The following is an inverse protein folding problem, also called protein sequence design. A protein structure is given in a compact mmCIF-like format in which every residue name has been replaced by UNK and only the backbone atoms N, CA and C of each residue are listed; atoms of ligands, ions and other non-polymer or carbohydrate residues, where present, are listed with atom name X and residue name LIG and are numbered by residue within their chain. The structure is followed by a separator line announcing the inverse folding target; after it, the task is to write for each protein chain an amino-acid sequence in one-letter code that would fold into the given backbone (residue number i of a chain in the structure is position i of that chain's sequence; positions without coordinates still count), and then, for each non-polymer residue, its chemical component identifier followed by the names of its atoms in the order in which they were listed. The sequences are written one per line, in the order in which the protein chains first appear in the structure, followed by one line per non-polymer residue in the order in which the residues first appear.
data_IF_259894754559
#
_entry.id   IF_259894754559
#
_cell.length_a   1.000
_cell.length_b   1.000
_cell.length_c   1.000
_cell.angle_alpha   90.00
_cell.angle_beta   90.00
_cell.angle_gamma   90.00
#
_symmetry.space_group_name_H-M   'P 1'
#
loop_
_entity.id
_entity.type
_entity.pdbx_description
1 polymer ?
#
# COMPACT_ATOMS: atom_id res chain seq x y z
N UNK A 1 3.09 -63.87 68.25
CA UNK A 1 2.40 -63.41 69.55
C UNK A 1 2.05 -62.46 68.79
N UNK A 2 0.48 -61.95 68.75
CA UNK A 2 -0.46 -61.65 68.00
C UNK A 2 -0.43 -60.38 68.10
N UNK A 3 -0.54 -59.72 68.04
CA UNK A 3 -1.60 -57.89 68.44
C UNK A 3 -2.23 -57.07 67.25
N UNK A 4 -3.22 -57.50 67.38
CA UNK A 4 -4.43 -57.04 66.92
C UNK A 4 -4.37 -55.83 67.08
N UNK A 5 -4.85 -55.04 66.11
CA UNK A 5 -4.98 -53.45 66.70
C UNK A 5 -6.60 -52.98 65.99
N UNK A 6 -7.73 -52.53 66.63
CA UNK A 6 -8.44 -52.35 66.51
C UNK A 6 -8.60 -50.96 66.25
N UNK A 7 -8.70 -50.65 64.96
CA UNK A 7 -9.66 -49.23 64.44
C UNK A 7 -11.11 -49.33 64.15
N UNK A 8 -11.61 -48.31 65.10
CA UNK A 8 -12.52 -47.37 65.10
C UNK A 8 -13.67 -46.92 64.12
N UNK A 9 -14.95 -47.02 63.55
CA UNK A 9 -15.85 -46.90 62.48
C UNK A 9 -15.58 -45.51 62.45
N UNK A 10 -15.29 -44.47 62.98
CA UNK A 10 -15.79 -42.82 62.93
C UNK A 10 -14.48 -42.41 62.45
N UNK A 11 -13.85 -42.76 61.27
CA UNK A 11 -13.02 -41.79 60.66
C UNK A 11 -13.18 -42.49 58.67
N UNK A 12 -14.59 -42.97 58.64
CA UNK A 12 -15.59 -43.29 57.33
C UNK A 12 -16.72 -42.00 56.79
N UNK A 13 -16.74 -41.78 57.98
CA UNK A 13 -18.00 -40.26 57.37
C UNK A 13 -17.30 -39.18 56.74
N UNK A 14 -16.04 -38.84 57.48
CA UNK A 14 -15.63 -37.42 57.39
C UNK A 14 -14.72 -37.19 55.86
N UNK A 15 -14.45 -38.37 55.18
CA UNK A 15 -14.05 -38.60 53.74
C UNK A 15 -15.17 -38.13 52.77
N UNK A 16 -16.81 -38.87 52.91
CA UNK A 16 -17.64 -38.56 52.00
C UNK A 16 -18.77 -36.96 52.67
N UNK A 17 -18.42 -36.37 52.96
CA UNK A 17 -18.82 -35.14 53.23
C UNK A 17 -17.93 -33.97 52.90
N UNK A 18 -16.83 -34.22 52.51
CA UNK A 18 -16.09 -33.04 51.60
C UNK A 18 -15.95 -33.22 50.27
N UNK A 19 -16.45 -34.16 49.53
CA UNK A 19 -16.96 -34.51 47.94
C UNK A 19 -18.03 -33.67 47.77
N UNK A 20 -19.11 -33.04 48.43
CA UNK A 20 -20.28 -32.64 47.62
C UNK A 20 -20.40 -31.12 47.55
N UNK A 21 -19.19 -30.04 47.65
CA UNK A 21 -19.12 -28.69 47.74
C UNK A 21 -18.07 -27.83 46.94
N UNK A 22 -18.16 -28.32 45.75
CA UNK A 22 -17.36 -27.51 44.89
C UNK A 22 -18.16 -27.67 43.14
N UNK A 23 -19.47 -27.53 43.47
CA UNK A 23 -20.07 -27.46 42.06
C UNK A 23 -19.91 -25.42 41.74
N UNK A 24 -18.73 -25.57 41.36
CA UNK A 24 -18.33 -24.01 40.99
C UNK A 24 -19.27 -24.15 39.68
N UNK A 25 -20.18 -23.38 39.88
CA UNK A 25 -20.88 -22.35 39.08
C UNK A 25 -20.22 -21.85 38.44
N UNK A 26 -20.13 -22.50 36.95
CA UNK A 26 -19.20 -21.65 35.89
C UNK A 26 -20.11 -20.64 35.01
N UNK A 27 -20.62 -19.45 35.99
CA UNK A 27 -21.29 -18.34 35.44
C UNK A 27 -20.43 -18.39 33.33
N UNK A 28 -20.56 -18.87 32.82
CA UNK A 28 -20.18 -18.57 31.39
C UNK A 28 -20.79 -17.11 31.11
N UNK A 29 -19.86 -15.88 31.17
CA UNK A 29 -20.49 -14.84 30.67
C UNK A 29 -20.01 -14.86 29.29
N UNK A 30 -21.25 -14.62 28.46
CA UNK A 30 -21.50 -14.97 27.05
C UNK A 30 -20.70 -13.55 27.08
N UNK A 31 -19.59 -13.46 26.08
CA UNK A 31 -19.69 -12.10 25.69
C UNK A 31 -19.86 -12.30 24.72
N UNK A 32 -21.11 -10.64 25.02
CA UNK A 32 -21.99 -10.05 23.93
C UNK A 32 -20.85 -9.69 22.83
N UNK A 33 -20.60 -10.29 21.43
CA UNK A 33 -19.98 -9.77 20.76
C UNK A 33 -20.03 -8.32 20.65
N UNK A 34 -19.67 -6.96 20.71
CA UNK A 34 -19.68 -5.74 20.62
C UNK A 34 -20.32 -5.72 19.14
N UNK A 35 -21.29 -4.93 18.61
CA UNK A 35 -21.62 -5.11 16.95
C UNK A 35 -21.01 -4.63 16.30
N UNK A 36 -20.55 -5.30 15.28
CA UNK A 36 -19.37 -4.31 13.97
C UNK A 36 -19.76 -3.42 13.84
N UNK A 37 -19.39 -2.35 13.68
CA UNK A 37 -19.17 -1.14 13.35
C UNK A 37 -19.99 -1.15 12.05
N UNK A 38 -20.79 -0.26 11.84
CA UNK A 38 -21.35 -0.54 10.30
C UNK A 38 -20.82 0.68 9.54
N UNK A 39 -19.74 -0.24 7.90
CA UNK A 39 -19.44 1.07 7.47
C UNK A 39 -20.25 2.11 6.56
N UNK A 40 -20.00 2.97 6.73
CA UNK A 40 -20.72 4.17 5.23
C UNK A 40 -19.93 4.99 4.81
N UNK A 41 -20.62 4.84 3.56
CA UNK A 41 -19.79 4.96 1.69
C UNK A 41 -20.79 6.51 1.76
N UNK A 42 -19.67 7.77 1.45
CA UNK A 42 -20.22 9.27 0.83
C UNK A 42 -19.69 8.80 -0.30
N UNK A 43 -20.36 8.91 -1.61
CA UNK A 43 -20.05 9.70 -2.99
C UNK A 43 -19.61 10.75 -3.01
N UNK A 44 -18.68 11.62 -2.83
CA UNK A 44 -18.30 12.72 -2.86
C UNK A 44 -18.10 13.18 -4.57
N UNK A 45 -17.11 12.57 -5.60
CA UNK A 45 -17.25 12.62 -6.88
C UNK A 45 -17.53 11.48 -7.74
N UNK A 46 -18.27 11.36 -8.83
CA UNK A 46 -18.23 10.45 -10.18
C UNK A 46 -17.46 11.28 -11.58
N UNK A 47 -17.67 10.57 -12.40
CA UNK A 47 -16.90 10.80 -13.90
C UNK A 47 -15.60 11.40 -13.95
N UNK A 48 -14.92 10.51 -13.03
CA UNK A 48 -13.62 10.51 -13.05
C UNK A 48 -12.63 9.55 -14.57
N UNK A 49 -11.57 9.60 -14.87
CA UNK A 49 -11.15 8.92 -16.08
C UNK A 49 -10.02 8.44 -15.41
N UNK A 50 -10.71 6.96 -14.76
CA UNK A 50 -9.14 5.77 -13.90
C UNK A 50 -8.91 6.47 -13.09
N UNK A 51 -9.21 7.47 -12.05
CA UNK A 51 -8.54 8.12 -11.32
C UNK A 51 -7.28 6.70 -11.04
N UNK A 52 -5.96 7.37 -10.38
CA UNK A 52 -4.98 6.87 -10.26
C UNK A 52 -4.63 6.98 -8.59
N UNK A 53 -4.15 8.30 -8.22
CA UNK A 53 -3.84 8.93 -7.16
C UNK A 53 -4.66 9.92 -6.77
N UNK A 54 -4.54 10.32 -5.08
CA UNK A 54 -5.37 11.41 -4.83
C UNK A 54 -4.32 12.14 -3.46
N UNK A 55 -4.01 13.70 -3.57
CA UNK A 55 -3.37 14.27 -2.77
C UNK A 55 -4.10 14.96 -1.97
N UNK A 56 -4.16 15.63 -0.47
CA UNK A 56 -5.02 16.86 -0.10
C UNK A 56 -4.22 17.76 0.15
N UNK A 57 -4.70 18.97 -0.31
CA UNK A 57 -3.86 20.28 0.03
C UNK A 57 -4.47 20.68 1.36
N UNK A 58 -3.00 21.22 1.62
CA UNK A 58 -3.34 21.88 2.91
C UNK A 58 -5.02 23.07 3.26
N UNK A 59 -5.28 23.37 4.27
CA UNK A 59 -6.06 24.35 4.80
C UNK A 59 -7.11 24.02 4.06
N UNK A 60 -8.10 23.12 3.91
CA UNK A 60 -9.06 22.87 3.07
C UNK A 60 -9.31 23.02 1.71
N UNK A 61 -7.74 23.35 1.26
CA UNK A 61 -7.85 24.02 -0.67
C UNK A 61 -8.42 22.91 -1.64
N UNK A 62 -8.45 21.87 -0.96
CA UNK A 62 -9.25 20.28 -1.47
C UNK A 62 -8.18 19.31 -1.99
N UNK A 63 -8.63 18.52 -3.13
CA UNK A 63 -8.03 17.32 -3.63
C UNK A 63 -7.39 17.56 -4.99
N UNK A 64 -6.32 17.33 -5.35
CA UNK A 64 -5.32 16.91 -6.04
C UNK A 64 -5.50 15.53 -6.95
N UNK A 65 -5.84 15.13 -7.56
CA UNK A 65 -6.66 13.92 -8.15
C UNK A 65 -5.73 13.53 -9.50
N UNK A 66 -5.20 12.16 -9.67
CA UNK A 66 -4.74 12.11 -11.68
C UNK A 66 -5.52 10.99 -11.63
N UNK A 67 -5.69 11.39 -13.29
CA UNK A 67 -6.44 10.35 -14.04
C UNK A 67 -5.51 9.99 -14.86
N UNK A 68 -5.59 8.47 -15.08
CA UNK A 68 -4.58 8.00 -15.86
C UNK A 68 -4.52 8.26 -17.33
N UNK A 69 -5.22 8.99 -18.33
CA UNK A 69 -5.37 9.33 -19.50
C UNK A 69 -4.21 10.72 -19.50
N UNK A 70 -3.33 11.18 -18.08
CA UNK A 70 -2.89 12.42 -18.22
C UNK A 70 -3.45 13.64 -17.64
N UNK A 71 -4.40 13.60 -17.27
CA UNK A 71 -5.25 14.91 -15.98
C UNK A 71 -4.71 15.01 -15.01
N UNK A 72 -4.52 16.03 -14.27
CA UNK A 72 -4.57 16.33 -13.40
C UNK A 72 -5.84 17.10 -12.79
N UNK A 73 -6.76 17.01 -11.84
CA UNK A 73 -7.80 17.84 -11.27
C UNK A 73 -8.08 18.55 -9.72
N UNK A 74 -8.52 19.24 -9.62
CA UNK A 74 -8.76 19.86 -8.25
C UNK A 74 -10.09 19.25 -8.39
N UNK A 75 -10.79 18.67 -7.23
CA UNK A 75 -11.69 18.36 -6.51
C UNK A 75 -12.12 20.01 -5.44
N UNK A 76 -13.01 20.54 -5.05
CA UNK A 76 -13.26 20.73 -3.97
C UNK A 76 -14.51 20.92 -3.58
N UNK A 77 -14.87 20.53 -2.08
CA UNK A 77 -16.39 20.35 -1.87
C UNK A 77 -17.28 21.48 -2.05
N UNK A 78 -18.30 21.20 -2.81
CA UNK A 78 -19.18 21.87 -3.11
C UNK A 78 -19.21 22.93 -4.48
N UNK A 79 -18.18 22.54 -5.34
CA UNK A 79 -17.64 22.78 -6.37
C UNK A 79 -17.62 22.09 -7.17
N UNK A 80 -17.92 22.60 -8.73
CA UNK A 80 -18.05 21.33 -9.74
C UNK A 80 -16.20 21.28 -9.77
N UNK A 81 -15.91 19.50 -10.23
CA UNK A 81 -14.23 19.51 -10.77
C UNK A 81 -13.82 20.26 -11.50
N UNK A 82 -12.68 20.49 -11.53
CA UNK A 82 -11.67 21.87 -11.88
C UNK A 82 -11.73 20.99 -13.60
N UNK A 83 -11.59 21.85 -14.46
CA UNK A 83 -11.03 21.68 -15.57
C UNK A 83 -9.09 21.04 -15.36
N UNK A 84 -9.16 19.93 -16.20
CA UNK A 84 -7.30 19.45 -16.10
C UNK A 84 -6.52 21.02 -15.94
N UNK A 85 -5.58 20.93 -14.93
CA UNK A 85 -4.60 21.61 -14.52
C UNK A 85 -3.32 21.52 -15.34
N UNK A 86 -3.15 22.91 -15.59
CA UNK A 86 -2.18 23.17 -16.94
C UNK A 86 -0.60 22.51 -16.18
N UNK A 87 0.38 22.10 -17.74
CA UNK A 87 1.49 21.92 -16.88
C UNK A 87 2.17 21.13 -16.68
N UNK A 88 1.25 19.70 -16.68
CA UNK A 88 1.26 18.28 -16.36
C UNK A 88 2.12 18.17 -17.39
N UNK A 89 3.09 17.44 -17.05
CA UNK A 89 3.55 16.17 -18.36
C UNK A 89 3.13 15.27 -19.23
N UNK A 90 3.52 15.26 -20.84
CA UNK A 90 2.50 14.30 -21.91
C UNK A 90 3.37 12.69 -21.34
N UNK A 91 2.14 12.09 -21.28
CA UNK A 91 2.30 10.48 -20.57
C UNK A 91 1.91 9.57 -21.25
N UNK A 92 2.52 8.43 -21.34
CA UNK A 92 2.37 6.81 -22.13
C UNK A 92 1.49 6.44 -21.63
N UNK A 93 0.07 6.80 -21.79
CA UNK A 93 -1.32 6.18 -21.65
C UNK A 93 -1.89 5.08 -22.03
N UNK A 94 -0.55 3.72 -21.95
CA UNK A 94 -1.12 2.60 -22.89
C UNK A 94 -1.19 1.40 -21.73
N UNK A 95 -1.75 0.16 -22.08
CA UNK A 95 -2.12 -0.22 -20.95
C UNK A 95 -1.85 -0.15 -19.83
N UNK A 96 -1.40 -0.33 -18.80
CA UNK A 96 -0.95 0.35 -17.36
C UNK A 96 -0.14 1.46 -17.49
N UNK A 97 0.07 1.92 -18.17
CA UNK A 97 0.70 3.10 -18.08
C UNK A 97 -0.02 4.55 -18.25
N UNK A 98 0.68 6.33 -17.92
CA UNK A 98 -0.76 6.66 -17.33
C UNK A 98 0.09 8.08 -16.34
N UNK A 99 -0.63 8.93 -16.52
CA UNK A 99 -0.38 9.63 -14.88
C UNK A 99 -0.40 8.96 -13.84
N UNK A 100 0.17 8.38 -12.96
CA UNK A 100 0.09 7.74 -11.97
C UNK A 100 0.07 8.48 -10.12
N UNK A 101 1.09 8.18 -9.64
CA UNK A 101 0.83 8.94 -8.37
C UNK A 101 1.02 10.90 -8.17
N UNK A 102 0.47 11.39 -7.34
CA UNK A 102 0.36 12.51 -7.19
C UNK A 102 0.87 12.36 -5.21
N UNK A 103 1.88 13.36 -5.09
CA UNK A 103 2.14 13.60 -3.65
C UNK A 103 2.98 15.21 -3.29
N UNK A 104 2.30 15.31 -2.86
CA UNK A 104 2.98 16.92 -2.16
C UNK A 104 4.51 16.36 -1.27
N UNK A 105 4.73 18.16 -1.45
CA UNK A 105 5.99 18.08 -0.74
C UNK A 105 5.68 17.92 0.44
N UNK A 106 6.89 17.54 1.55
CA UNK A 106 6.62 17.46 2.69
C UNK A 106 6.67 19.50 3.37
N UNK A 107 7.18 20.42 2.75
CA UNK A 107 7.45 21.42 3.26
C UNK A 107 6.25 22.29 2.22
N UNK A 108 5.25 21.76 1.97
CA UNK A 108 4.10 22.16 0.96
C UNK A 108 3.95 23.66 0.90
N UNK A 109 3.53 23.87 2.10
CA UNK A 109 3.04 24.99 3.08
C UNK A 109 4.22 26.23 2.34
N UNK A 110 5.26 26.20 2.30
CA UNK A 110 6.11 27.09 2.11
C UNK A 110 6.67 26.73 0.18
N UNK A 111 6.73 25.36 0.00
CA UNK A 111 7.33 25.37 -1.30
C UNK A 111 5.95 25.64 -3.11
N UNK A 112 4.98 24.92 -2.24
CA UNK A 112 3.79 24.49 -3.36
C UNK A 112 4.29 23.41 -4.34
N UNK A 113 4.96 22.43 -3.71
CA UNK A 113 5.67 21.56 -4.60
C UNK A 113 5.15 20.12 -5.12
N UNK A 114 3.90 20.12 -6.08
CA UNK A 114 3.63 18.98 -5.99
C UNK A 114 4.61 17.76 -6.70
N UNK A 115 4.45 16.28 -6.61
CA UNK A 115 5.38 15.80 -7.31
C UNK A 115 4.31 14.74 -8.22
N UNK A 116 4.84 14.64 -9.24
CA UNK A 116 4.40 13.32 -10.46
C UNK A 116 4.59 12.65 -10.39
N UNK A 117 4.41 10.94 -10.52
CA UNK A 117 4.97 10.06 -11.39
C UNK A 117 4.11 9.81 -12.77
N UNK A 118 4.91 9.03 -13.41
CA UNK A 118 4.26 8.92 -14.47
C UNK A 118 5.09 7.94 -15.82
N UNK A 119 3.80 7.31 -16.87
CA UNK A 119 4.88 6.38 -17.95
C UNK A 119 5.20 7.67 -18.25
N UNK A 120 6.84 7.56 -18.81
CA UNK A 120 6.88 8.09 -19.89
C UNK A 120 7.43 7.52 -21.14
N UNK A 121 7.00 8.08 -21.96
CA UNK A 121 6.81 7.51 -23.54
C UNK A 121 8.68 7.76 -24.11
N UNK A 122 9.17 6.86 -24.78
CA UNK A 122 10.85 6.86 -25.10
C UNK A 122 10.52 6.44 -26.80
N UNK A 123 11.89 6.88 -27.04
CA UNK A 123 12.30 6.05 -28.54
C UNK A 123 11.51 4.31 -28.79
N UNK A 124 10.77 4.14 -30.20
CA UNK A 124 10.23 2.91 -30.95
C UNK A 124 9.20 2.80 -29.66
N UNK A 125 8.33 3.47 -29.55
CA UNK A 125 7.31 2.86 -28.60
C UNK A 125 7.87 2.06 -27.14
N UNK A 126 8.89 2.64 -26.51
CA UNK A 126 9.56 2.27 -25.62
C UNK A 126 8.92 3.08 -24.00
N UNK A 127 8.76 2.44 -22.97
CA UNK A 127 7.95 3.46 -22.31
C UNK A 127 8.80 3.10 -20.66
N UNK A 128 8.47 3.80 -19.42
CA UNK A 128 9.74 3.62 -18.22
C UNK A 128 9.09 4.62 -17.75
N UNK A 129 9.11 3.99 -16.19
CA UNK A 129 8.48 5.36 -14.90
C UNK A 129 9.05 6.51 -14.89
N UNK A 130 8.78 7.86 -15.15
CA UNK A 130 9.02 9.07 -14.70
C UNK A 130 8.79 9.52 -13.45
N UNK A 131 9.62 10.13 -12.74
CA UNK A 131 9.14 11.25 -11.68
C UNK A 131 9.60 12.78 -11.81
N UNK A 132 8.96 13.59 -11.37
CA UNK A 132 9.31 15.41 -11.89
C UNK A 132 8.49 16.00 -10.44
N UNK A 133 8.96 17.25 -10.38
CA UNK A 133 8.21 18.16 -9.56
C UNK A 133 8.16 19.61 -10.78
N UNK A 134 6.34 19.73 -9.78
CA UNK A 134 6.34 21.36 -10.75
C UNK A 134 5.76 21.75 -9.25
N UNK A 135 5.48 23.61 -9.48
CA UNK A 135 4.75 24.21 -8.05
C UNK A 135 3.17 24.50 -8.54
N UNK A 136 2.42 23.96 -7.60
CA UNK A 136 1.13 24.72 -7.69
C UNK A 136 0.83 26.30 -7.91
N UNK A 137 0.34 26.55 -8.63
CA UNK A 137 -0.02 28.07 -8.63
C UNK A 137 -1.13 28.17 -7.68
N UNK A 138 -1.20 29.59 -7.37
CA UNK A 138 -2.07 30.19 -6.09
C UNK A 138 -3.95 29.76 -6.20
N UNK A 139 -3.83 29.56 -7.55
CA UNK A 139 -5.29 29.69 -7.74
C UNK A 139 -5.44 28.17 -8.40
N UNK A 140 -4.71 27.14 -7.98
CA UNK A 140 -4.48 25.83 -8.42
C UNK A 140 -5.16 25.34 -9.73
N UNK A 141 -4.84 26.36 -10.71
CA UNK A 141 -5.13 25.52 -12.24
C UNK A 141 -3.95 25.08 -12.85
N UNK A 142 -2.86 25.48 -12.52
CA UNK A 142 -1.38 24.83 -13.16
C UNK A 142 -0.47 24.40 -12.51
N UNK A 143 0.17 23.54 -12.65
CA UNK A 143 1.66 23.03 -12.27
C UNK A 143 2.76 24.00 -12.89
N UNK A 144 3.61 24.41 -12.43
CA UNK A 144 4.33 25.26 -12.93
C UNK A 144 5.97 25.51 -13.07
N UNK A 145 6.30 25.37 -14.06
CA UNK A 145 7.97 25.20 -14.20
C UNK A 145 7.87 23.33 -13.55
N UNK A 146 7.69 22.37 -14.20
CA UNK A 146 8.00 20.96 -14.03
C UNK A 146 8.94 20.41 -14.56
N UNK A 147 9.62 20.40 -13.68
CA UNK A 147 11.05 19.39 -13.96
C UNK A 147 10.84 17.90 -13.63
N UNK A 148 11.19 17.19 -14.60
CA UNK A 148 11.88 15.58 -14.74
C UNK A 148 13.26 15.74 -14.33
N UNK A 149 13.37 15.06 -12.87
CA UNK A 149 14.70 14.23 -12.40
C UNK A 149 14.98 13.06 -12.13
N UNK A 150 13.88 12.00 -12.08
CA UNK A 150 14.13 10.51 -12.22
C UNK A 150 13.28 10.04 -13.38
N UNK A 151 14.15 9.60 -14.07
CA UNK A 151 13.98 8.40 -15.32
C UNK A 151 14.68 6.87 -15.47
N UNK A 152 13.45 5.95 -15.48
CA UNK A 152 13.92 4.32 -15.48
C UNK A 152 14.78 3.86 -16.62
N UNK A 153 15.38 3.29 -16.59
CA UNK A 153 16.49 2.98 -17.23
C UNK A 153 16.86 1.82 -17.34
N UNK A 154 17.20 0.55 -18.70
CA UNK A 154 16.29 1.50 -19.98
C UNK A 154 14.80 1.48 -19.79
N UNK A 155 14.48 2.40 -20.86
CA UNK A 155 12.91 2.00 -21.20
C UNK A 155 12.59 0.51 -21.93
N UNK A 156 11.31 0.37 -21.68
CA UNK A 156 11.37 -0.87 -22.79
C UNK A 156 10.18 -0.96 -23.20
N UNK A 157 9.81 -2.16 -24.28
CA UNK A 157 8.60 -2.24 -24.57
C UNK A 157 7.59 -2.95 -24.11
N UNK A 158 7.05 -2.14 -22.99
CA UNK A 158 6.06 -2.57 -22.73
C UNK A 158 4.83 -1.95 -22.06
N UNK A 159 3.55 -2.43 -21.78
CA UNK A 159 2.42 -1.79 -21.46
C UNK A 159 2.25 -2.30 -19.85
N UNK A 160 3.23 -2.85 -18.78
CA UNK A 160 2.79 -2.88 -17.96
C UNK A 160 3.73 -3.10 -16.80
N UNK A 161 3.43 -2.75 -15.31
CA UNK A 161 4.56 -2.91 -14.07
C UNK A 161 4.97 -1.93 -14.27
N UNK A 162 4.48 -0.22 -14.23
CA UNK A 162 5.38 0.56 -14.07
C UNK A 162 5.68 1.26 -12.30
N UNK A 163 5.29 0.16 -11.78
CA UNK A 163 5.28 1.00 -10.37
C UNK A 163 4.44 2.58 -10.06
N UNK A 164 5.14 3.06 -9.60
CA UNK A 164 4.75 4.33 -9.87
C UNK A 164 4.66 5.50 -8.41
N UNK A 165 4.70 4.86 -7.17
CA UNK A 165 4.12 4.86 -5.88
C UNK A 165 5.38 6.14 -5.82
N UNK A 166 5.00 6.85 -4.90
CA UNK A 166 5.58 7.96 -4.08
C UNK A 166 5.39 7.82 -2.47
N UNK A 167 6.25 8.04 -1.78
CA UNK A 167 6.02 8.18 -0.58
C UNK A 167 7.68 8.75 0.44
N UNK A 168 7.37 9.77 0.94
CA UNK A 168 8.54 10.93 1.63
C UNK A 168 8.87 10.01 3.00
N UNK A 169 9.93 9.51 3.91
CA UNK A 169 10.19 9.18 4.83
C UNK A 169 10.29 10.70 6.08
N UNK A 170 10.58 10.39 7.29
CA UNK A 170 10.90 11.74 8.14
C UNK A 170 11.61 12.84 8.07
N UNK A 171 12.96 12.03 7.43
CA UNK A 171 13.86 13.04 7.08
C UNK A 171 13.59 13.48 5.81
N UNK A 172 12.78 13.08 5.16
CA UNK A 172 12.33 13.87 3.76
C UNK A 172 12.66 13.55 2.59
N UNK A 173 13.53 11.74 2.72
CA UNK A 173 13.99 11.20 1.77
C UNK A 173 12.68 10.70 0.94
N UNK A 174 12.85 10.49 -0.62
CA UNK A 174 11.95 10.39 -1.55
C UNK A 174 11.85 8.94 -1.82
N UNK A 175 10.80 7.78 -1.89
CA UNK A 175 11.18 6.44 -1.76
C UNK A 175 9.86 7.00 -3.57
N UNK A 176 10.55 5.73 -4.17
CA UNK A 176 9.78 5.99 -5.64
C UNK A 176 9.71 4.36 -5.89
N UNK A 177 8.45 4.02 -6.20
CA UNK A 177 8.50 2.41 -6.77
C UNK A 177 8.78 2.17 -8.18
N UNK A 178 9.30 0.80 -9.04
CA UNK A 178 9.58 0.61 -10.14
C UNK A 178 8.86 -0.32 -10.30
N UNK A 179 8.26 -0.66 -11.58
CA UNK A 179 7.94 -1.76 -11.74
C UNK A 179 8.74 -2.96 -12.70
N UNK A 180 9.06 -4.39 -13.03
CA UNK A 180 9.73 -5.03 -13.47
C UNK A 180 9.43 -4.87 -15.18
N UNK A 181 8.24 -4.02 -15.80
CA UNK A 181 7.78 -4.04 -16.77
C UNK A 181 7.39 -5.46 -17.82
N UNK A 182 7.40 -6.63 -17.25
CA UNK A 182 6.97 -7.76 -17.75
C UNK A 182 8.55 -8.11 -17.63
N UNK A 183 9.66 -7.69 -17.62
CA UNK A 183 11.04 -8.41 -17.89
C UNK A 183 11.58 -8.82 -16.20
N UNK A 184 11.17 -10.03 -15.92
CA UNK A 184 11.22 -10.78 -14.65
C UNK A 184 12.12 -10.82 -14.23
N UNK A 185 13.73 -11.07 -14.62
CA UNK A 185 15.00 -11.10 -14.66
C UNK A 185 15.77 -9.56 -14.40
N UNK A 186 15.56 -8.75 -15.23
CA UNK A 186 15.86 -7.13 -14.70
C UNK A 186 15.84 -7.08 -13.17
N UNK A 187 14.82 -7.70 -12.42
CA UNK A 187 14.46 -6.87 -10.83
C UNK A 187 15.43 -7.92 -9.98
N UNK A 188 16.37 -8.58 -10.93
CA UNK A 188 17.54 -8.79 -10.28
C UNK A 188 19.10 -8.40 -10.45
N UNK A 189 18.78 -7.82 -11.61
CA UNK A 189 19.86 -6.69 -12.26
C UNK A 189 20.10 -5.25 -11.47
N UNK A 190 21.15 -5.13 -10.68
CA UNK A 190 21.02 -4.27 -10.08
C UNK A 190 22.06 -2.86 -10.92
N UNK A 191 22.44 -3.35 -12.13
CA UNK A 191 22.71 -2.17 -13.17
C UNK A 191 21.36 -1.68 -13.83
N UNK A 192 20.11 -1.99 -13.77
CA UNK A 192 18.70 -1.40 -14.39
C UNK A 192 17.93 -1.10 -12.69
N UNK A 193 16.82 -0.31 -13.35
CA UNK A 193 15.85 0.60 -12.96
C UNK A 193 14.67 -0.71 -12.05
N UNK A 194 14.76 -1.11 -13.46
CA UNK A 194 13.36 -2.24 -13.32
C UNK A 194 13.21 -3.35 -12.20
N UNK A 195 12.07 -3.27 -11.37
CA UNK A 195 11.73 -4.31 -10.33
C UNK A 195 12.44 -3.87 -8.89
N UNK A 196 12.81 -2.09 -8.47
CA UNK A 196 13.49 -1.57 -7.76
C UNK A 196 12.39 -0.66 -6.96
N UNK A 197 12.56 -0.37 -5.33
CA UNK A 197 12.08 1.03 -4.52
C UNK A 197 13.49 1.61 -4.91
N UNK A 198 13.68 2.65 -5.23
CA UNK A 198 14.76 3.79 -5.53
C UNK A 198 14.59 5.17 -4.27
N UNK A 199 15.40 5.17 -4.05
CA UNK A 199 15.35 6.42 -2.57
C UNK A 199 16.55 7.96 -3.67
N UNK A 200 15.44 8.73 -3.34
CA UNK A 200 16.65 10.07 -3.52
C UNK A 200 16.13 11.55 -2.80
N UNK A 201 16.55 12.17 -2.83
CA UNK A 201 16.33 13.46 -2.23
C UNK A 201 15.49 14.45 -2.64
N UNK A 202 14.65 14.94 -2.24
CA UNK A 202 13.00 15.97 -2.72
C UNK A 202 13.95 16.54 -4.03
N UNK A 203 15.00 16.73 -4.34
CA UNK A 203 15.43 17.37 -5.64
C UNK A 203 16.32 16.79 -6.35
N UNK A 204 15.98 14.74 -6.52
CA UNK A 204 16.63 14.01 -7.08
C UNK A 204 17.75 13.45 -6.91
N UNK A 205 18.67 14.24 -5.81
CA UNK A 205 20.31 13.41 -5.63
C UNK A 205 19.55 12.61 -5.01
N UNK A 206 21.19 11.56 -5.25
CA UNK A 206 21.33 10.36 -4.60
C UNK A 206 22.34 10.76 -3.28
N UNK A 207 20.82 10.18 -2.30
CA UNK A 207 21.52 10.21 -0.59
C UNK A 207 22.80 9.70 -0.97
N UNK A 208 24.03 9.76 0.17
CA UNK A 208 25.48 9.23 0.21
C UNK A 208 25.39 7.63 0.91
N UNK A 209 24.14 7.85 1.83
CA UNK A 209 23.90 6.79 2.82
C UNK A 209 22.90 5.48 1.75
N UNK A 210 22.46 6.07 0.99
CA UNK A 210 22.01 4.72 0.22
C UNK A 210 23.02 3.58 0.02
N UNK A 211 22.33 1.81 0.18
CA UNK A 211 23.18 0.93 0.33
C UNK A 211 24.31 0.75 -0.98
N UNK A 212 23.67 1.28 -2.68
CA UNK A 212 24.61 0.89 -3.39
C UNK A 212 25.06 2.36 -4.15
N UNK A 213 25.08 3.36 -3.47
CA UNK A 213 25.86 4.79 -3.94
C UNK A 213 27.35 4.63 -4.14
N UNK A 214 28.19 3.74 -4.04
CA UNK A 214 29.33 3.19 -4.60
C UNK A 214 29.74 1.85 -4.73
N UNK A 215 28.51 1.24 -5.26
CA UNK A 215 29.09 0.29 -5.67
C UNK A 215 28.72 -0.24 -7.49
N UNK A 216 29.69 0.45 -7.96
CA UNK A 216 29.73 0.07 -9.89
C UNK A 216 29.80 -1.67 -9.48
N UNK A 217 29.01 -1.98 -10.93
CA UNK A 217 27.61 -1.44 -11.80
C UNK A 217 26.47 -1.06 -10.97
N UNK A 218 26.20 -1.05 -9.58
CA UNK A 218 24.56 -0.89 -9.12
C UNK A 218 24.28 0.74 -9.48
N UNK A 219 23.25 0.94 -9.85
CA UNK A 219 22.58 2.05 -9.93
C UNK A 219 22.67 2.12 -8.36
N UNK A 220 23.25 3.70 -8.13
CA UNK A 220 23.06 4.36 -6.89
C UNK A 220 21.97 4.76 -6.34
N UNK A 221 21.33 4.71 -6.78
CA UNK A 221 19.68 5.30 -6.54
C UNK A 221 19.03 4.03 -5.75
N UNK A 222 18.99 2.84 -6.00
CA UNK A 222 18.66 1.43 -5.46
C UNK A 222 18.64 1.53 -4.03
N UNK A 223 17.44 1.09 -3.22
CA UNK A 223 17.06 0.87 -2.01
C UNK A 223 16.96 0.22 -1.67
N UNK A 224 16.05 -1.12 -2.45
CA UNK A 224 15.77 -2.19 -2.70
C UNK A 224 15.68 -2.80 -4.04
N UNK A 225 15.60 -4.40 -4.10
CA UNK A 225 15.53 -4.84 -5.26
C UNK A 225 14.97 -6.14 -5.16
N UNK A 226 14.37 -6.57 -6.21
CA UNK A 226 13.52 -8.00 -6.38
C UNK A 226 12.16 -8.27 -6.33
N UNK A 227 11.49 -6.62 -7.11
CA UNK A 227 10.80 -6.39 -6.84
C UNK A 227 9.71 -6.87 -7.99
N UNK A 228 8.50 -7.29 -8.06
CA UNK A 228 7.56 -7.57 -9.58
C UNK A 228 6.91 -5.94 -9.86
N UNK A 229 5.90 -5.48 -9.19
CA UNK A 229 5.04 -4.51 -9.45
C UNK A 229 5.11 -3.92 -8.51
N UNK A 230 5.20 -3.18 -7.17
CA UNK A 230 4.80 -2.41 -6.44
C UNK A 230 3.72 -1.53 -6.40
N UNK A 231 2.84 -1.38 -6.13
CA UNK A 231 1.26 -0.71 -6.37
C UNK A 231 1.13 -0.03 -5.05
N UNK A 232 1.80 0.03 -3.79
CA UNK A 232 1.35 0.54 -2.70
C UNK A 232 2.63 1.18 -1.73
N UNK A 233 2.49 2.03 -1.38
CA UNK A 233 4.00 3.01 -0.22
C UNK A 233 3.69 3.59 0.46
N UNK A 234 3.68 3.38 1.98
CA UNK A 234 3.59 4.15 2.75
C UNK A 234 4.62 3.84 4.40
N UNK A 235 4.34 5.32 4.66
CA UNK A 235 5.31 5.28 6.21
C UNK A 235 4.34 5.07 7.15
N UNK A 236 5.04 3.68 7.77
CA UNK A 236 4.02 3.58 9.03
C UNK A 236 4.36 4.62 10.07
N UNK A 237 3.12 5.30 10.63
CA UNK A 237 3.58 6.03 11.50
C UNK A 237 3.90 6.20 12.93
N UNK A 238 3.73 4.69 13.12
CA UNK A 238 4.07 4.00 14.53
C UNK A 238 6.10 4.02 14.71
N UNK A 239 5.98 3.12 13.48
CA UNK A 239 7.86 2.69 13.67
C UNK A 239 8.64 3.80 12.35
N UNK A 240 8.09 5.02 11.96
CA UNK A 240 8.48 5.26 11.32
C UNK A 240 9.69 4.75 10.04
N UNK A 241 9.13 3.40 9.65
CA UNK A 241 9.50 2.48 8.64
C UNK A 241 8.49 2.25 7.10
N UNK A 242 9.13 2.80 5.95
CA UNK A 242 9.06 2.38 5.00
C UNK A 242 7.96 1.15 4.90
N UNK A 243 6.66 1.00 4.31
CA UNK A 243 6.16 -0.44 4.06
C UNK A 243 5.49 -0.31 2.57
N UNK A 244 5.94 -1.28 1.38
CA UNK A 244 5.32 -1.38 0.44
C UNK A 244 3.87 -2.84 0.29
N UNK A 245 3.74 -2.49 -0.47
CA UNK A 245 2.65 -3.94 -0.94
C UNK A 245 2.94 -3.83 -2.60
N UNK A 246 2.79 -4.94 -3.36
CA UNK A 246 3.47 -5.55 -4.11
C UNK A 246 2.28 -7.02 -4.98
N UNK A 247 2.11 -6.67 -6.58
CA UNK A 247 1.41 -7.75 -7.26
C UNK A 247 2.45 -8.85 -7.36
N UNK A 248 2.02 -9.91 -7.19
CA UNK A 248 2.74 -11.16 -7.75
C UNK A 248 1.82 -11.56 -9.09
N UNK A 249 2.21 -12.66 -9.44
CA UNK A 249 1.40 -13.13 -10.88
C UNK A 249 -0.02 -13.70 -10.51
N UNK A 250 -0.34 -15.31 -10.39
CA UNK A 250 -1.58 -15.55 -10.39
C UNK A 250 -1.33 -16.26 -8.83
N UNK A 251 -2.18 -15.44 -7.82
CA UNK A 251 -1.69 -15.64 -6.43
C UNK A 251 -0.25 -14.91 -6.00
N UNK A 252 -0.16 -14.54 -4.71
CA UNK A 252 1.52 -14.37 -4.10
C UNK A 252 1.33 -12.71 -4.34
N UNK A 253 0.19 -12.19 -4.15
CA UNK A 253 0.40 -10.54 -3.83
C UNK A 253 0.83 -10.32 -2.42
N UNK A 254 1.64 -9.18 -2.48
CA UNK A 254 2.43 -9.03 -0.76
C UNK A 254 2.92 -8.06 -0.34
N UNK A 255 2.73 -8.00 0.98
CA UNK A 255 3.29 -6.68 1.99
C UNK A 255 4.60 -6.65 2.16
N UNK A 256 5.52 -5.99 2.10
CA UNK A 256 7.32 -5.88 2.61
C UNK A 256 7.18 -4.85 2.95
N UNK A 257 8.30 -4.44 3.65
CA UNK A 257 9.25 -3.93 4.61
C UNK A 257 10.51 -3.48 4.01
N UNK A 258 10.69 -2.55 3.06
CA UNK A 258 11.52 -2.63 2.15
C UNK A 258 13.07 -2.42 2.74
N UNK A 259 13.87 -3.11 3.32
CA UNK A 259 15.09 -2.43 3.79
C UNK A 259 16.66 -2.07 3.12
N UNK A 260 16.86 -1.70 2.83
CA UNK A 260 18.07 -0.78 2.17
C UNK A 260 18.82 -2.38 1.97
N UNK A 261 19.42 -2.34 0.79
CA UNK A 261 20.46 -3.05 0.25
C UNK A 261 19.23 -4.70 -0.21
N UNK A 262 18.15 -4.69 0.15
CA UNK A 262 18.10 -6.11 0.22
C UNK A 262 16.82 -6.68 -0.78
N UNK A 263 17.03 -7.95 -1.23
CA UNK A 263 16.64 -8.73 -2.17
C UNK A 263 15.17 -9.61 -2.00
N UNK A 264 13.80 -8.98 -2.66
CA UNK A 264 12.77 -9.26 -2.32
C UNK A 264 12.17 -10.59 -3.03
N UNK A 265 13.53 -11.21 -3.90
CA UNK A 265 13.54 -12.36 -4.35
C UNK A 265 12.80 -12.63 -5.65
N UNK A 266 11.43 -11.81 -6.40
CA UNK A 266 11.23 -11.72 -7.59
C UNK A 266 11.98 -11.89 -8.77
N UNK A 267 12.13 -12.84 -9.64
CA UNK A 267 11.22 -14.10 -9.65
C UNK A 267 11.60 -15.43 -9.38
N UNK A 268 13.20 -15.38 -8.33
CA UNK A 268 13.40 -16.36 -8.11
C UNK A 268 13.11 -16.94 -6.92
N UNK A 269 12.29 -16.07 -5.81
CA UNK A 269 11.51 -16.47 -4.77
C UNK A 269 9.59 -15.85 -5.34
N UNK A 270 8.74 -16.37 -4.85
CA UNK A 270 7.32 -16.32 -5.28
C UNK A 270 6.42 -17.48 -4.47
N UNK A 271 5.45 -16.92 -4.28
CA UNK A 271 4.09 -17.42 -3.44
C UNK A 271 2.86 -17.36 -5.04
N UNK A 272 3.44 -17.11 -5.59
CA UNK A 272 2.44 -16.86 -6.97
C UNK A 272 2.71 -17.90 -8.26
N UNK A 273 2.18 -18.26 -9.29
CA UNK A 273 2.56 -19.31 -10.61
C UNK A 273 1.77 -17.87 -11.60
N UNK A 274 2.51 -18.70 -13.08
CA UNK A 274 2.20 -17.95 -14.29
C UNK A 274 0.69 -18.24 -14.13
N UNK A 275 -0.21 -17.05 -14.90
CA UNK A 275 -1.52 -16.80 -15.55
C UNK A 275 -1.96 -18.39 -15.78
N UNK A 276 -1.21 -19.19 -16.69
CA UNK A 276 -1.52 -20.47 -17.65
C UNK A 276 -1.36 -21.51 -16.06
N UNK A 277 -1.00 -20.99 -15.04
CA UNK A 277 -1.41 -22.45 -14.17
C UNK A 277 0.17 -23.28 -13.55
N UNK A 278 0.98 -22.64 -14.70
CA UNK A 278 2.28 -23.01 -14.74
C UNK A 278 3.41 -22.59 -13.59
N UNK A 279 4.56 -22.92 -12.97
CA UNK A 279 5.41 -22.51 -12.15
C UNK A 279 6.09 -21.01 -12.58
N UNK A 280 6.36 -20.34 -11.73
CA UNK A 280 7.31 -19.58 -13.00
C UNK A 280 8.78 -20.07 -13.40
N UNK A 281 9.12 -20.14 -14.46
CA UNK A 281 10.46 -20.74 -14.53
C UNK A 281 11.59 -20.23 -13.98
N UNK A 282 11.78 -19.04 -13.52
CA UNK A 282 12.79 -18.82 -13.34
C UNK A 282 13.06 -19.08 -11.57
N UNK A 283 12.03 -19.10 -10.86
CA UNK A 283 11.50 -19.73 -9.21
C UNK A 283 12.20 -20.91 -8.79
N UNK A 284 12.93 -21.08 -7.86
CA UNK A 284 13.33 -21.66 -7.45
C UNK A 284 12.87 -22.40 -6.07
N UNK A 285 11.43 -21.23 -5.69
CA UNK A 285 11.07 -21.84 -4.64
C UNK A 285 9.96 -20.65 -3.71
N UNK A 286 9.57 -20.77 -2.60
CA UNK A 286 9.07 -19.39 -1.88
C UNK A 286 9.72 -19.23 -1.28
N UNK A 287 11.02 -19.86 -0.32
CA UNK A 287 12.23 -19.06 0.52
C UNK A 287 13.32 -19.50 -0.74
N UNK A 288 14.30 -18.56 -0.71
CA UNK A 288 15.43 -18.29 -1.42
C UNK A 288 16.41 -18.04 -0.62
N UNK A 289 17.86 -18.60 -0.43
CA UNK A 289 18.95 -17.82 0.21
C UNK A 289 18.94 -16.53 -0.44
N UNK A 290 19.21 -15.38 0.94
CA UNK A 290 19.52 -14.22 0.67
C UNK A 290 18.48 -13.60 0.31
N UNK A 291 17.01 -13.79 -0.41
CA UNK A 291 16.20 -12.98 0.00
C UNK A 291 15.13 -12.67 1.07
N UNK A 292 14.53 -11.51 1.38
CA UNK A 292 13.92 -11.17 2.57
C UNK A 292 12.35 -12.08 2.03
N UNK A 293 11.33 -12.19 3.03
CA UNK A 293 10.42 -12.80 3.16
C UNK A 293 9.28 -11.78 3.12
N UNK A 294 8.15 -11.70 2.65
CA UNK A 294 7.08 -10.51 3.05
C UNK A 294 6.70 -10.53 4.52
N UNK A 295 5.87 -10.06 4.72
CA UNK A 295 5.38 -9.45 6.10
C UNK A 295 3.72 -10.55 5.71
N UNK A 296 3.24 -10.36 4.80
CA UNK A 296 1.83 -11.04 4.82
C UNK A 296 1.98 -11.16 3.17
N UNK A 297 1.40 -12.27 2.49
CA UNK A 297 0.76 -12.59 1.37
C UNK A 297 -0.25 -13.18 1.46
N UNK A 298 -1.01 -12.99 -0.06
CA UNK A 298 -2.31 -13.80 -0.33
C UNK A 298 -2.17 -15.00 -1.63
N UNK A 299 -2.61 -16.12 -1.27
CA UNK A 299 -2.13 -17.49 -1.90
C UNK A 299 -2.91 -16.99 -3.02
N UNK A 300 -4.42 -16.16 -3.10
CA UNK A 300 -5.15 -15.57 -3.99
C UNK A 300 -5.31 -14.37 -4.11
N UNK A 301 -4.73 -14.26 -5.25
CA UNK A 301 -4.19 -12.33 -5.25
C UNK A 301 -5.16 -11.77 -5.53
N UNK A 302 -5.86 -10.41 -4.23
CA UNK A 302 -6.85 -9.63 -4.51
C UNK A 302 -6.73 -8.94 -5.54
N UNK A 303 -5.41 -8.54 -6.34
CA UNK A 303 -4.72 -7.41 -6.87
C UNK A 303 -4.51 -6.08 -6.07
N UNK A 304 -4.11 -5.94 -5.13
CA UNK A 304 -3.34 -4.99 -3.79
C UNK A 304 -2.93 -3.72 -4.92
N UNK A 305 -3.39 -2.57 -4.14
CA UNK A 305 -3.26 -1.35 -4.94
C UNK A 305 -2.88 0.00 -3.70
N UNK A 306 -3.17 1.04 -4.04
CA UNK A 306 -2.83 1.95 -3.01
C UNK A 306 -3.14 1.38 -1.67
N UNK A 307 -2.33 1.85 -0.90
CA UNK A 307 -2.45 1.99 0.93
C UNK A 307 -2.13 2.50 2.03
N UNK A 308 -2.61 2.69 2.57
CA UNK A 308 -2.63 3.68 3.80
C UNK A 308 -2.83 2.99 5.24
N UNK A 309 -2.12 3.48 6.33
CA UNK A 309 -1.92 3.55 7.41
C UNK A 309 -3.54 3.68 8.82
N UNK A 310 -3.95 3.66 9.25
CA UNK A 310 -4.74 4.34 9.80
C UNK A 310 -4.63 4.40 11.43
N UNK A 311 -4.25 5.62 11.60
CA UNK A 311 -3.49 6.84 12.98
C UNK A 311 -4.49 7.69 13.43
N UNK A 312 -5.58 8.28 12.65
CA UNK A 312 -6.52 8.89 13.31
C UNK A 312 -7.33 8.54 14.68
N UNK A 313 -7.56 9.51 15.15
CA UNK A 313 -8.39 9.39 16.80
C UNK A 313 -9.93 9.27 16.30
N UNK A 314 -10.48 9.42 14.78
CA UNK A 314 -11.97 9.14 14.44
C UNK A 314 -12.63 8.38 14.96
N UNK A 315 -11.96 7.12 14.68
CA UNK A 315 -12.38 5.52 14.37
C UNK A 315 -11.41 5.06 15.09
N UNK A 316 -11.38 4.79 16.27
CA UNK A 316 -10.40 4.33 17.18
C UNK A 316 -10.52 2.87 16.96
N UNK A 317 -11.70 1.80 16.71
CA UNK A 317 -12.12 0.61 16.16
C UNK A 317 -11.19 0.32 15.50
N UNK A 318 -10.38 1.52 14.15
CA UNK A 318 -9.35 0.94 13.33
C UNK A 318 -8.05 1.13 13.42
N UNK A 319 -7.87 2.23 14.78
CA UNK A 319 -6.24 2.32 14.94
C UNK A 319 -5.27 0.86 14.97
N UNK A 320 -4.23 0.79 14.65
CA UNK A 320 -3.32 -0.34 14.04
C UNK A 320 -3.87 -0.80 13.32
N UNK A 321 -4.19 -0.21 12.51
CA UNK A 321 -5.06 -1.10 10.84
C UNK A 321 -4.32 -0.49 9.66
N UNK A 322 -3.54 -1.07 8.91
CA UNK A 322 -3.57 -1.01 7.72
C UNK A 322 -4.65 -0.93 6.35
N UNK A 323 -4.83 -0.54 5.81
CA UNK A 323 -5.76 -0.39 4.86
C UNK A 323 -5.20 -0.02 3.76
N UNK A 324 -6.04 -1.52 2.68
CA UNK A 324 -5.39 -1.60 1.28
C UNK A 324 -6.47 -1.64 -0.07
N UNK A 325 -6.92 -1.10 -1.13
CA UNK A 325 -7.51 -1.17 -2.28
C UNK A 325 -7.02 -2.39 -2.86
N UNK A 326 -8.09 -3.19 -3.15
CA UNK A 326 -7.81 -4.34 -4.14
C UNK A 326 -9.03 -3.85 -5.19
N UNK A 327 -8.39 -4.31 -6.79
CA UNK A 327 -8.70 -4.44 -8.20
C UNK A 327 -9.73 -4.83 -8.56
N UNK A 328 -8.41 -6.41 -7.56
CA UNK A 328 -9.35 -7.73 -9.05
C UNK A 328 -10.57 -8.51 -7.65
N UNK A 329 -10.54 -8.31 -6.76
CA UNK A 329 -11.48 -9.07 -5.70
C UNK A 329 -12.60 -8.14 -5.90
N UNK A 330 -12.06 -6.04 -5.81
CA UNK A 330 -13.27 -5.53 -5.36
C UNK A 330 -13.86 -5.13 -4.36
N UNK A 331 -12.79 -4.82 -3.67
CA UNK A 331 -12.94 -4.39 -2.35
C UNK A 331 -11.89 -3.65 -1.85
N UNK A 332 -12.09 -3.40 -0.15
CA UNK A 332 -11.02 -2.56 0.60
C UNK A 332 -10.79 -3.40 1.82
N UNK A 333 -9.26 -3.81 1.71
CA UNK A 333 -8.62 -4.66 2.72
C UNK A 333 -8.43 -3.92 4.14
N UNK A 334 -8.69 -4.51 5.26
CA UNK A 334 -8.22 -3.64 6.36
C UNK A 334 -7.54 -4.97 6.72
N UNK A 335 -5.85 -4.41 7.31
CA UNK A 335 -4.98 -5.49 8.22
C UNK A 335 -4.72 -4.61 9.59
N UNK A 336 -5.35 -5.82 10.64
CA UNK A 336 -5.68 -5.51 12.07
C UNK A 336 -3.75 -5.70 12.27
N UNK A 337 -3.27 -5.02 13.05
CA UNK A 337 -1.57 -5.08 13.46
C UNK A 337 -1.42 -4.89 14.69
N UNK A 338 -0.39 -5.96 14.91
CA UNK A 338 0.31 -6.01 16.34
C UNK A 338 2.31 -5.96 15.66
N UNK A 339 2.27 -4.47 16.31
CA UNK A 339 3.48 -4.06 15.67
C UNK A 339 3.50 -4.45 14.10
N UNK A 340 4.62 -5.21 13.98
CA UNK A 340 5.14 -5.53 11.93
C UNK A 340 3.90 -6.93 11.64
N UNK A 341 3.47 -7.37 12.83
CA UNK A 341 2.87 -9.04 12.45
C UNK A 341 1.14 -8.18 12.07
N UNK A 342 0.59 -8.61 10.75
CA UNK A 342 -1.06 -9.11 10.33
C UNK A 342 -1.36 -9.65 11.90
N UNK A 343 -2.51 -9.80 12.50
CA UNK A 343 -3.11 -10.45 13.65
C UNK A 343 -4.35 -10.88 12.81
N UNK A 344 -4.99 -9.90 12.45
CA UNK A 344 -6.69 -10.20 11.59
C UNK A 344 -6.76 -9.89 10.23
N UNK A 345 -7.68 -10.29 9.44
CA UNK A 345 -8.28 -9.31 7.96
C UNK A 345 -9.33 -9.42 8.27
N UNK A 346 -9.52 -8.01 7.00
CA UNK A 346 -11.30 -8.18 7.48
C UNK A 346 -11.73 -7.84 6.02
N UNK A 347 -12.51 -7.74 5.25
CA UNK A 347 -12.94 -7.25 3.98
C UNK A 347 -14.47 -6.78 3.81
N UNK A 348 -14.07 -5.56 3.27
CA UNK A 348 -15.19 -4.65 3.10
C UNK A 348 -15.55 -4.08 2.49
N UNK A 349 -16.55 -3.48 1.58
CA UNK A 349 -17.20 -2.77 -0.01
C UNK A 349 -17.42 -3.97 -0.45
N UNK A 350 -17.18 -5.07 -0.45
CA UNK A 350 -17.13 -5.92 -1.60
C UNK A 350 -18.17 -6.17 -2.26
N UNK A 351 -19.44 -5.89 -1.48
CA UNK A 351 -20.88 -5.62 -2.15
C UNK A 351 -20.76 -4.30 -3.38
N UNK A 352 -20.54 -3.65 -3.17
CA UNK A 352 -20.34 -2.55 -3.72
C UNK A 352 -19.76 -2.82 -5.60
N UNK A 353 -18.91 -4.02 -5.53
CA UNK A 353 -18.30 -4.15 -7.12
C UNK A 353 -17.42 -3.65 -7.50
N UNK A 354 -16.80 -2.62 -6.76
CA UNK A 354 -15.79 -1.31 -7.33
C UNK A 354 -14.38 -1.99 -7.34
N UNK A 355 -13.93 -1.22 -7.95
CA UNK A 355 -12.26 -1.79 -8.39
C UNK A 355 -11.70 -0.45 -7.32
N UNK A 356 -10.96 -0.74 -6.22
CA UNK A 356 -10.68 0.13 -5.22
C UNK A 356 -8.95 0.57 -5.98
N UNK A 357 -8.79 1.65 -6.27
CA UNK A 357 -7.57 2.16 -7.02
C UNK A 357 -6.27 2.47 -5.73
N UNK A 358 -6.80 3.73 -5.09
CA UNK A 358 -5.90 4.39 -3.85
C UNK A 358 -6.89 4.35 -2.57
N UNK A 359 -5.89 4.99 -1.60
CA UNK A 359 -6.41 4.33 -0.41
C UNK A 359 -5.50 5.44 0.59
N UNK A 360 -6.54 6.52 0.76
CA UNK A 360 -5.73 7.68 1.95
C UNK A 360 -6.93 7.81 2.91
N UNK A 361 -6.07 8.42 3.91
CA UNK A 361 -6.88 9.16 5.36
C UNK A 361 -6.46 10.59 5.16
N UNK A 362 -7.86 10.99 5.12
CA UNK A 362 -8.45 12.63 5.13
C UNK A 362 -7.82 13.09 6.70
N UNK A 363 -7.73 14.31 6.56
CA UNK A 363 -7.10 15.38 7.31
C UNK A 363 -8.62 15.35 8.50
N UNK A 364 -9.80 15.30 8.21
CA UNK A 364 -10.97 14.91 8.93
C UNK A 364 -11.14 13.52 9.61
N UNK A 365 -10.03 12.46 9.10
CA UNK A 365 -9.78 11.17 9.62
C UNK A 365 -10.91 10.33 9.32
N UNK A 366 -11.23 10.58 8.03
CA UNK A 366 -12.21 9.50 7.37
C UNK A 366 -11.06 8.91 6.43
N UNK A 367 -11.22 7.31 5.52
CA UNK A 367 -10.83 7.13 4.56
C UNK A 367 -11.08 7.72 3.15
N UNK A 368 -10.60 7.88 2.44
CA UNK A 368 -10.62 8.40 0.64
C UNK A 368 -10.34 7.50 -0.19
N UNK A 369 -11.24 7.09 -1.28
CA UNK A 369 -10.77 6.02 -1.90
C UNK A 369 -11.08 6.58 -3.59
N UNK A 370 -9.94 5.93 -4.16
CA UNK A 370 -10.47 6.26 -5.69
C UNK A 370 -11.12 4.76 -5.94
N UNK A 371 -11.86 4.99 -6.97
CA UNK A 371 -12.06 3.80 -7.65
C UNK A 371 -11.68 3.46 -9.10
N UNK A 372 -11.10 2.85 -9.86
CA UNK A 372 -10.31 2.20 -10.91
C UNK A 372 -11.26 2.10 -12.09
N UNK A 373 -12.36 3.03 -12.44
CA UNK A 373 -13.78 2.78 -13.74
C UNK A 373 -13.17 4.02 -14.69
N UNK A 374 -13.84 3.53 -15.26
CA UNK A 374 -14.25 4.79 -16.57
C UNK A 374 -15.11 5.78 -15.87
N UNK A 375 -15.82 5.71 -15.25
CA UNK A 375 -16.35 6.51 -14.54
C UNK A 375 -16.29 6.50 -13.02
N UNK A 376 -14.85 7.13 -12.98
CA UNK A 376 -14.60 6.44 -11.85
C UNK A 376 -14.78 7.50 -10.77
N UNK A 377 -14.96 7.14 -9.19
CA UNK A 377 -15.53 7.68 -8.14
C UNK A 377 -14.20 7.86 -7.12
N UNK A 378 -14.47 9.66 -6.35
CA UNK A 378 -13.81 9.62 -5.27
C UNK A 378 -15.04 9.93 -4.05
N UNK A 379 -14.87 8.81 -2.99
CA UNK A 379 -15.58 7.89 -2.10
C UNK A 379 -14.84 8.42 -0.76
N UNK A 380 -15.72 8.73 0.21
CA UNK A 380 -15.46 9.13 1.80
C UNK A 380 -15.95 7.83 2.86
N UNK A 381 -15.29 7.31 3.76
CA UNK A 381 -15.36 5.63 4.10
C UNK A 381 -15.29 5.99 5.90
N UNK A 382 -16.59 5.63 6.40
CA UNK A 382 -16.44 6.21 7.83
C UNK A 382 -16.89 4.86 8.18
N UNK A 383 -17.37 4.94 10.04
CA UNK A 383 -17.86 4.28 10.50
C UNK A 383 -19.49 4.75 10.89
N UNK A 384 -20.34 4.24 10.78
CA UNK A 384 -21.49 4.69 11.69
C UNK A 384 -21.14 4.98 12.93
N UNK A 385 -21.16 6.35 13.42
CA UNK A 385 -21.53 6.60 14.83
C UNK A 385 -23.19 6.39 15.86
N UNK A 386 -23.06 5.76 16.42
CA UNK A 386 -23.92 5.12 17.26
C UNK A 386 -24.64 6.30 17.78
N UNK A 387 -25.33 6.98 17.52
CA UNK A 387 -26.21 7.96 18.37
C UNK A 387 -26.92 7.88 19.49
#
# INVERSE_FOLDING_TARGET
MTLLENKTPASRLYFQLLKLLLLSVFVSASAIAAPVPTVMVTELQNGLDHPWSLAFLPDNEGILITERSGQLRLWQQGKPLSEPLKGVPAVYSKGQGGLLEVALSPKFAQDRRVYLSFAEEGKDGKAGTAVGYGRLNPQGTAVENFTVFFRQQPKLSTGNHFGGKLAFDKQGGLFITVGENNQRLTAQDLSLHQGKIVRLTPNGKVPKDNPFANQSPARPEIWSYGHRNPQGLALNPWSGVMWSNEHGPKGGDEINIPIAGKNYGWPLATHGVNYSGLPIPEAKGTHVDGTEQPVYYWEKSPGISGMAFYDAERFPAWHHSLFIGALAQKELIRLQLDGDKVVAEERLLGDRGERIRDVRIGPDGYIYLLTDESDGKLLKVGLATNN
#
